data_IF_472595712153
#
_entry.id   IF_472595712153
#
_cell.length_a   1.000
_cell.length_b   1.000
_cell.length_c   1.000
_cell.angle_alpha   90.00
_cell.angle_beta   90.00
_cell.angle_gamma   90.00
#
_symmetry.space_group_name_H-M   'P 1'
#
loop_
_entity.id
_entity.type
_entity.pdbx_description
1 polymer ?
#
# COMPACT_ATOMS: atom_id res chain seq x y z
N UNK A 1 -5.65 42.02 25.69
CA UNK A 1 -4.43 42.12 25.13
C UNK A 1 -4.26 40.80 23.24
N UNK A 2 -4.73 41.22 22.53
CA UNK A 2 -4.97 40.26 20.89
C UNK A 2 -3.74 39.81 20.12
N UNK A 3 -4.04 39.05 19.59
CA UNK A 3 -3.44 38.28 18.47
C UNK A 3 -2.66 38.99 17.71
N UNK A 4 -1.31 38.36 17.02
CA UNK A 4 -1.00 38.15 15.71
C UNK A 4 0.01 37.85 15.25
N UNK A 5 0.85 36.80 15.34
CA UNK A 5 1.84 36.77 13.98
C UNK A 5 1.58 35.92 12.75
N UNK A 6 0.80 36.34 11.78
CA UNK A 6 1.12 36.29 10.27
C UNK A 6 2.29 36.93 9.77
N UNK A 7 3.12 35.96 8.73
CA UNK A 7 2.26 35.32 7.76
C UNK A 7 4.25 34.80 6.90
N UNK A 8 4.35 33.38 6.58
CA UNK A 8 5.07 32.80 5.44
C UNK A 8 4.95 33.71 4.25
N UNK A 9 6.04 33.93 3.25
CA UNK A 9 5.96 34.56 1.93
C UNK A 9 6.23 34.02 1.56
N UNK A 10 6.06 33.29 0.10
CA UNK A 10 6.40 32.56 -1.51
C UNK A 10 7.43 33.48 -2.23
N UNK A 11 8.90 32.39 -2.48
CA UNK A 11 8.84 33.29 -3.64
C UNK A 11 9.29 32.03 -4.33
N UNK A 12 8.85 31.77 -5.78
CA UNK A 12 9.06 31.21 -7.12
C UNK A 12 10.18 31.71 -7.38
N UNK A 13 11.22 31.01 -7.60
CA UNK A 13 12.23 31.85 -9.10
C UNK A 13 12.98 31.28 -9.79
N UNK A 14 12.14 30.39 -10.95
CA UNK A 14 13.84 29.98 -12.15
C UNK A 14 14.22 30.63 -13.11
N UNK A 15 15.93 30.43 -13.30
CA UNK A 15 16.92 31.37 -14.27
C UNK A 15 17.55 30.05 -14.92
N UNK A 16 17.37 29.45 -16.04
CA UNK A 16 18.82 28.74 -16.56
C UNK A 16 20.04 29.87 -17.31
N UNK A 17 20.78 29.51 -17.59
CA UNK A 17 21.77 30.38 -18.04
C UNK A 17 23.34 29.69 -18.53
N UNK A 18 23.24 28.83 -19.60
CA UNK A 18 24.54 29.07 -20.40
C UNK A 18 25.28 29.77 -20.52
N UNK A 19 26.52 29.64 -19.97
CA UNK A 19 27.37 30.34 -20.69
C UNK A 19 28.91 29.62 -21.10
N UNK A 20 29.12 30.09 -22.53
CA UNK A 20 30.27 29.54 -23.84
C UNK A 20 31.55 29.48 -22.61
N UNK A 21 32.61 28.21 -22.27
CA UNK A 21 34.11 28.58 -22.67
C UNK A 21 34.71 27.26 -23.65
N UNK A 22 34.67 28.35 -25.34
CA UNK A 22 35.35 27.59 -26.36
C UNK A 22 37.27 27.71 -26.11
N UNK A 23 38.10 26.96 -25.87
CA UNK A 23 38.89 26.78 -26.20
C UNK A 23 39.93 25.57 -26.35
N UNK A 24 39.71 24.89 -27.42
CA UNK A 24 41.10 24.30 -28.10
C UNK A 24 42.86 23.93 -27.64
N UNK A 25 42.42 22.72 -27.46
CA UNK A 25 43.88 22.12 -27.62
C UNK A 25 44.33 20.85 -28.99
N UNK A 26 45.35 20.92 -29.50
CA UNK A 26 45.61 20.34 -30.85
C UNK A 26 45.93 18.53 -30.37
N UNK A 27 45.67 18.03 -31.39
CA UNK A 27 46.40 16.54 -31.68
C UNK A 27 47.31 16.12 -31.22
N UNK A 28 47.06 15.04 -31.19
CA UNK A 28 48.11 13.70 -31.51
C UNK A 28 47.27 12.67 -32.34
N UNK A 29 48.40 12.07 -33.34
CA UNK A 29 47.52 11.64 -34.62
C UNK A 29 48.04 9.61 -34.47
N UNK A 30 46.61 9.27 -34.78
CA UNK A 30 46.16 7.86 -35.28
C UNK A 30 47.91 6.70 -34.32
N UNK A 31 47.39 5.55 -33.67
CA UNK A 31 47.79 4.49 -33.95
C UNK A 31 46.42 3.37 -33.35
N UNK A 32 46.38 2.49 -33.72
CA UNK A 32 45.28 1.08 -33.31
C UNK A 32 43.84 0.94 -33.48
N UNK A 33 43.14 0.78 -34.58
CA UNK A 33 42.41 0.22 -34.94
C UNK A 33 42.78 -1.38 -34.45
N UNK A 34 42.31 -1.87 -33.31
CA UNK A 34 41.73 -3.12 -32.80
C UNK A 34 41.65 -3.59 -31.32
N UNK A 35 40.74 -2.85 -30.82
CA UNK A 35 39.72 -3.92 -29.71
C UNK A 35 38.52 -3.36 -29.55
N UNK A 36 38.01 -3.66 -30.40
CA UNK A 36 36.35 -3.18 -30.21
C UNK A 36 35.81 -4.62 -30.98
N UNK A 37 35.77 -5.32 -29.25
CA UNK A 37 34.54 -6.26 -29.62
C UNK A 37 35.33 -7.36 -28.15
N UNK A 38 35.04 -6.69 -27.01
CA UNK A 38 35.11 -7.83 -25.50
C UNK A 38 34.46 -6.92 -24.20
N UNK A 39 34.23 -5.84 -24.36
CA UNK A 39 33.33 -5.88 -23.56
C UNK A 39 31.78 -4.91 -23.95
N UNK A 40 30.89 -6.03 -23.84
CA UNK A 40 29.21 -5.80 -23.79
C UNK A 40 28.31 -7.26 -23.18
N UNK A 41 29.25 -8.53 -22.83
CA UNK A 41 28.88 -9.28 -22.66
C UNK A 41 29.04 -10.02 -20.96
N UNK A 42 29.28 -9.19 -20.25
CA UNK A 42 30.00 -10.00 -18.87
C UNK A 42 29.44 -9.02 -17.99
N UNK A 43 28.03 -8.01 -17.82
CA UNK A 43 27.78 -7.89 -16.83
C UNK A 43 26.16 -7.62 -17.06
N UNK A 44 25.55 -8.14 -18.31
CA UNK A 44 23.99 -8.62 -19.16
C UNK A 44 23.50 -9.42 -17.88
N UNK A 45 24.26 -10.82 -17.34
CA UNK A 45 23.94 -11.79 -16.93
C UNK A 45 23.36 -11.57 -15.31
N UNK A 46 24.13 -10.67 -14.67
CA UNK A 46 24.28 -10.69 -13.63
C UNK A 46 22.50 -9.65 -13.30
N UNK A 47 22.72 -8.59 -14.04
CA UNK A 47 21.55 -7.45 -13.62
C UNK A 47 20.32 -8.14 -14.06
N UNK A 48 20.46 -8.85 -14.96
CA UNK A 48 18.73 -9.25 -15.48
C UNK A 48 18.55 -10.47 -14.49
N UNK A 49 19.22 -11.50 -13.82
CA UNK A 49 19.18 -12.07 -12.39
C UNK A 49 19.19 -11.29 -11.54
N UNK A 50 19.76 -10.05 -10.96
CA UNK A 50 18.91 -9.43 -9.79
C UNK A 50 17.71 -8.94 -9.86
N UNK A 51 17.39 -8.42 -11.25
CA UNK A 51 15.97 -7.72 -11.82
C UNK A 51 14.94 -8.98 -11.68
N UNK A 52 15.50 -10.51 -12.35
CA UNK A 52 14.38 -11.22 -11.97
C UNK A 52 14.17 -11.69 -10.29
N UNK A 53 15.30 -11.46 -9.80
CA UNK A 53 15.20 -11.67 -7.99
C UNK A 53 14.31 -11.28 -7.17
N UNK A 54 14.40 -9.69 -8.03
CA UNK A 54 13.53 -8.53 -7.31
C UNK A 54 11.90 -8.38 -7.78
N UNK A 55 11.70 -9.11 -8.55
CA UNK A 55 10.58 -8.98 -9.07
C UNK A 55 9.85 -10.45 -8.22
N UNK A 56 10.63 -11.40 -8.72
CA UNK A 56 9.85 -12.86 -7.91
C UNK A 56 10.02 -12.38 -6.04
N UNK A 57 10.93 -11.65 -5.69
CA UNK A 57 10.43 -10.90 -4.11
C UNK A 57 9.80 -10.26 -3.70
N UNK A 58 9.43 -9.82 -5.33
CA UNK A 58 8.09 -8.55 -4.80
C UNK A 58 6.51 -9.47 -4.98
N UNK A 59 6.75 -10.10 -6.00
CA UNK A 59 5.51 -10.80 -6.23
C UNK A 59 5.35 -11.88 -4.93
N UNK A 60 6.02 -12.41 -4.55
CA UNK A 60 6.13 -13.58 -2.90
C UNK A 60 5.75 -12.22 -2.55
N UNK A 61 6.07 -11.34 -1.70
CA UNK A 61 5.44 -10.71 -0.92
C UNK A 61 3.92 -10.02 -0.97
N UNK A 62 3.61 -9.06 -2.61
CA UNK A 62 2.44 -9.02 -2.55
C UNK A 62 1.40 -10.22 -2.61
N UNK A 63 1.57 -11.29 -3.29
CA UNK A 63 1.01 -12.38 -2.93
C UNK A 63 0.54 -12.81 -1.57
N UNK A 64 1.43 -13.02 -0.71
CA UNK A 64 1.40 -12.96 0.76
C UNK A 64 0.21 -11.62 1.60
N UNK A 65 0.69 -10.84 0.90
CA UNK A 65 -0.54 -9.96 1.40
C UNK A 65 -1.65 -9.82 0.94
N UNK A 66 -1.60 -10.50 -0.67
CA UNK A 66 -3.12 -10.44 -0.80
C UNK A 66 -3.89 -12.18 -0.31
N UNK A 67 -2.75 -13.46 -0.24
CA UNK A 67 -3.31 -14.39 0.00
C UNK A 67 -4.48 -14.63 1.27
N UNK A 68 -4.14 -13.71 2.31
CA UNK A 68 -5.08 -13.86 3.63
C UNK A 68 -7.13 -13.75 3.08
N UNK A 69 -6.78 -13.60 1.57
CA UNK A 69 -8.27 -13.53 1.50
C UNK A 69 -9.07 -14.87 0.50
N UNK A 70 -7.80 -15.75 0.24
CA UNK A 70 -7.76 -16.78 -0.97
C UNK A 70 -8.03 -18.25 -0.71
N UNK A 71 -7.41 -18.31 0.82
CA UNK A 71 -7.54 -19.67 1.18
C UNK A 71 -8.40 -20.46 1.22
N UNK A 72 -9.44 -19.72 1.54
CA UNK A 72 -11.00 -19.73 1.92
C UNK A 72 -11.72 -20.52 0.50
N UNK A 73 -11.66 -19.85 -0.77
CA UNK A 73 -12.32 -20.43 -2.04
C UNK A 73 -12.09 -21.55 -2.71
N UNK A 74 -10.70 -21.88 -2.45
CA UNK A 74 -10.12 -23.41 -3.06
C UNK A 74 -10.41 -24.46 -2.21
N UNK A 75 -11.21 -24.82 -1.17
CA UNK A 75 -11.65 -25.67 0.20
C UNK A 75 -13.13 -25.90 -0.44
N UNK A 76 -13.79 -25.19 -1.19
CA UNK A 76 -15.20 -25.77 -1.08
C UNK A 76 -15.87 -26.06 -2.56
N UNK A 77 -14.63 -26.14 -3.27
CA UNK A 77 -15.29 -26.90 -4.90
C UNK A 77 -14.44 -28.24 -5.25
N UNK A 78 -13.95 -28.84 -4.18
CA UNK A 78 -13.78 -30.43 -3.72
C UNK A 78 -15.02 -31.42 -4.11
N UNK A 79 -15.86 -31.09 -5.30
CA UNK A 79 -16.87 -31.99 -5.86
C UNK A 79 -17.70 -31.61 -7.15
N UNK A 80 -16.63 -32.27 -7.99
CA UNK A 80 -17.45 -32.48 -9.73
C UNK A 80 -17.47 -31.44 -10.44
N UNK A 81 -16.32 -31.08 -10.69
CA UNK A 81 -16.11 -30.80 -12.25
C UNK A 81 -14.66 -30.81 -12.77
N UNK A 82 -14.40 -31.82 -13.66
CA UNK A 82 -12.96 -31.94 -14.37
C UNK A 82 -12.90 -31.20 -15.92
N UNK A 83 -12.94 -29.99 -14.99
CA UNK A 83 -12.68 -29.03 -16.19
C UNK A 83 -11.26 -28.37 -15.83
N UNK A 84 -10.06 -28.08 -16.90
CA UNK A 84 -8.78 -27.88 -16.67
C UNK A 84 -8.74 -26.83 -15.92
N UNK A 85 -7.82 -27.22 -14.75
CA UNK A 85 -7.28 -26.12 -13.64
C UNK A 85 -6.56 -25.31 -14.60
N UNK A 86 -6.55 -24.28 -15.13
CA UNK A 86 -5.32 -23.55 -15.39
C UNK A 86 -4.54 -23.06 -14.43
N UNK A 87 -3.78 -23.21 -14.45
CA UNK A 87 -2.68 -23.28 -13.66
C UNK A 87 -2.09 -21.86 -13.35
N UNK A 88 -3.04 -20.75 -12.86
CA UNK A 88 -2.47 -19.27 -12.67
C UNK A 88 -1.49 -18.88 -12.24
N UNK A 89 -0.10 -18.70 -13.57
CA UNK A 89 1.17 -18.13 -12.51
C UNK A 89 0.77 -16.57 -12.78
N UNK A 90 1.29 -15.94 -11.15
CA UNK A 90 1.00 -14.62 -10.64
C UNK A 90 2.34 -13.85 -11.70
N UNK A 91 3.13 -14.47 -11.73
CA UNK A 91 4.62 -13.85 -12.92
C UNK A 91 4.11 -13.62 -14.38
N UNK A 92 3.21 -14.62 -14.57
CA UNK A 92 2.67 -13.93 -16.28
C UNK A 92 1.59 -12.68 -16.14
N UNK A 93 0.80 -12.64 -15.00
CA UNK A 93 -0.01 -11.08 -14.80
C UNK A 93 0.75 -10.29 -14.99
N UNK A 94 1.36 -9.47 -16.09
CA UNK A 94 1.88 -8.36 -16.11
C UNK A 94 1.27 -7.34 -15.21
N UNK A 95 -0.16 -6.75 -15.02
CA UNK A 95 -0.60 -6.40 -14.23
C UNK A 95 -0.57 -6.43 -12.80
N UNK A 96 -0.39 -7.62 -12.28
CA UNK A 96 -0.28 -7.93 -10.82
C UNK A 96 1.43 -7.94 -10.70
N UNK A 97 2.35 -8.01 -11.47
CA UNK A 97 3.25 -8.09 -11.27
C UNK A 97 4.01 -6.72 -11.15
N UNK A 98 3.84 -5.74 -11.96
CA UNK A 98 3.75 -4.37 -11.87
C UNK A 98 3.33 -3.87 -10.61
N UNK A 99 2.64 -3.95 -9.97
CA UNK A 99 1.44 -3.60 -8.62
C UNK A 99 2.24 -3.78 -7.80
N UNK A 100 2.94 -5.34 -7.76
CA UNK A 100 3.43 -6.72 -6.65
C UNK A 100 4.99 -5.31 -6.70
N UNK A 101 5.63 -5.22 -7.60
CA UNK A 101 6.48 -4.07 -7.62
C UNK A 101 6.99 -2.73 -7.28
N UNK A 102 5.78 -2.10 -7.70
CA UNK A 102 5.41 -0.61 -6.68
C UNK A 102 4.94 -0.43 -5.36
N UNK A 103 4.70 -2.09 -4.86
CA UNK A 103 4.65 -2.19 -3.56
C UNK A 103 5.91 -2.48 -2.65
N UNK A 104 6.69 -3.76 -3.34
CA UNK A 104 7.14 -3.76 -2.99
C UNK A 104 8.54 -2.38 -2.68
N UNK A 105 8.70 -1.97 -3.67
CA UNK A 105 9.26 -0.22 -3.88
C UNK A 105 9.15 0.43 -2.86
N UNK A 106 7.62 0.38 -2.57
CA UNK A 106 7.60 1.23 -1.36
C UNK A 106 7.80 0.86 -0.05
N UNK A 107 7.86 -0.40 0.25
CA UNK A 107 8.17 -0.97 1.44
C UNK A 107 9.78 -0.76 1.43
N UNK A 108 10.30 -0.87 0.37
CA UNK A 108 11.82 -0.55 0.42
C UNK A 108 11.97 0.52 1.07
N UNK A 109 11.57 1.66 0.20
CA UNK A 109 11.93 3.20 0.82
C UNK A 109 11.42 3.65 2.06
N UNK A 110 10.12 2.53 2.64
CA UNK A 110 9.30 3.11 4.19
C UNK A 110 11.45 2.39 4.68
N UNK A 111 11.99 1.29 4.53
CA UNK A 111 12.97 0.58 5.21
C UNK A 111 14.18 1.70 5.77
N UNK A 112 14.30 2.07 4.22
CA UNK A 112 15.43 3.36 4.28
C UNK A 112 14.91 4.74 4.49
N UNK A 113 13.57 5.15 5.40
CA UNK A 113 13.46 6.15 6.19
C UNK A 113 13.32 7.49 5.09
N UNK A 114 13.03 6.84 3.88
CA UNK A 114 12.43 7.61 2.46
C UNK A 114 10.71 7.75 2.68
N UNK A 115 10.29 8.32 3.73
CA UNK A 115 8.39 8.20 4.10
C UNK A 115 7.55 8.83 2.98
N UNK A 116 8.19 9.77 3.07
CA UNK A 116 7.26 10.63 1.73
C UNK A 116 7.20 10.12 0.72
N UNK A 117 8.52 10.15 -0.10
CA UNK A 117 7.95 8.99 -1.08
C UNK A 117 6.98 7.96 -1.21
N UNK A 118 7.37 7.11 -0.31
CA UNK A 118 6.59 5.78 -0.01
C UNK A 118 4.99 6.45 -0.45
N UNK A 119 4.63 7.38 0.67
CA UNK A 119 3.28 7.80 0.57
C UNK A 119 3.11 8.27 -0.80
N UNK A 120 3.66 8.55 -1.83
CA UNK A 120 3.20 9.16 -2.86
C UNK A 120 3.21 8.01 -3.89
N UNK A 121 4.06 6.73 -3.58
CA UNK A 121 3.83 5.83 -4.69
C UNK A 121 2.61 5.76 -3.99
N UNK A 122 2.19 4.93 -2.64
CA UNK A 122 0.57 4.40 -2.56
C UNK A 122 -0.67 5.45 -3.19
N UNK A 123 -0.44 6.51 -2.77
CA UNK A 123 -1.36 7.40 -3.12
C UNK A 123 -1.34 7.64 -4.82
N UNK A 124 -0.12 7.32 -5.47
CA UNK A 124 -0.29 6.60 -6.68
C UNK A 124 -1.06 5.69 -7.85
N UNK A 125 -0.39 4.92 -6.78
CA UNK A 125 -1.55 3.00 -6.74
C UNK A 125 -2.91 3.32 -6.37
N UNK A 126 -3.25 3.85 -5.63
CA UNK A 126 -4.86 3.65 -5.17
C UNK A 126 -5.39 5.33 -6.45
N UNK A 127 -4.81 6.01 -6.90
CA UNK A 127 -5.02 6.77 -7.45
C UNK A 127 -5.28 6.03 -9.35
N UNK A 128 -4.02 4.63 -9.60
CA UNK A 128 -4.34 4.17 -10.65
C UNK A 128 -5.49 3.35 -11.00
N UNK A 129 -5.93 2.32 -9.74
CA UNK A 129 -6.99 1.18 -9.55
C UNK A 129 -7.97 2.25 -9.30
N UNK A 130 -8.36 3.57 -9.06
CA UNK A 130 -9.31 4.10 -9.02
C UNK A 130 -9.40 4.87 -10.48
N UNK A 131 -9.10 4.89 -11.15
CA UNK A 131 -8.68 5.33 -12.43
C UNK A 131 -9.32 3.78 -13.78
N UNK A 132 -9.10 2.39 -12.99
CA UNK A 132 -9.35 1.86 -14.07
C UNK A 132 -10.85 1.50 -14.16
N UNK A 133 -11.48 2.09 -14.07
CA UNK A 133 -13.16 2.00 -14.27
C UNK A 133 -13.19 1.51 -15.29
N UNK A 134 -12.78 0.29 -15.83
CA UNK A 134 -13.34 -0.34 -17.64
C UNK A 134 -14.52 -1.47 -16.54
N UNK A 135 -15.55 -1.94 -17.57
CA UNK A 135 -16.74 -2.64 -16.96
C UNK A 135 -16.55 -3.50 -16.85
N UNK A 136 -15.32 -4.30 -16.73
CA UNK A 136 -15.18 -5.73 -16.37
C UNK A 136 -14.01 -5.75 -15.30
N UNK A 137 -14.83 -6.26 -13.99
CA UNK A 137 -14.22 -6.38 -12.74
C UNK A 137 -13.07 -5.38 -12.26
N UNK A 138 -14.08 -4.27 -11.49
CA UNK A 138 -13.37 -3.84 -10.27
C UNK A 138 -12.65 -4.93 -9.04
N UNK A 139 -11.32 -5.10 -9.08
CA UNK A 139 -10.55 -5.42 -8.27
C UNK A 139 -10.28 -5.16 -6.81
N UNK A 140 -11.82 -4.75 -6.11
CA UNK A 140 -11.96 -4.42 -4.87
C UNK A 140 -10.65 -5.00 -4.05
N UNK A 141 -10.14 -5.99 -4.12
CA UNK A 141 -8.81 -6.67 -3.50
C UNK A 141 -8.01 -5.66 -3.15
N UNK A 142 -7.55 -5.44 -4.84
CA UNK A 142 -6.13 -4.46 -4.99
C UNK A 142 -6.46 -3.15 -4.39
N UNK A 143 -7.24 -2.91 -4.50
CA UNK A 143 -7.68 -1.09 -4.04
C UNK A 143 -7.51 -1.49 -2.53
N UNK A 144 -8.43 -2.47 -2.06
CA UNK A 144 -8.59 -3.15 -0.16
C UNK A 144 -6.94 -2.84 0.14
N UNK A 145 -6.20 -3.89 -0.39
CA UNK A 145 -5.10 -3.81 0.18
C UNK A 145 -3.79 -2.57 0.27
N UNK A 146 -3.74 -2.13 -0.90
CA UNK A 146 -2.99 -1.06 -1.51
C UNK A 146 -3.76 0.45 0.13
N UNK A 147 -4.81 0.55 -0.34
CA UNK A 147 -5.63 1.91 1.09
C UNK A 147 -4.83 1.23 3.05
N UNK A 148 -5.31 -0.47 2.76
CA UNK A 148 -4.90 -1.01 3.78
C UNK A 148 -3.20 -0.48 4.00
N UNK A 149 -2.31 -0.44 3.45
CA UNK A 149 -1.08 -0.25 3.39
C UNK A 149 -0.69 1.02 3.42
N UNK A 150 -1.59 2.01 2.80
CA UNK A 150 -1.50 3.58 3.16
C UNK A 150 -2.04 3.98 4.18
N UNK A 151 -3.16 3.24 4.60
CA UNK A 151 -3.16 3.53 6.14
C UNK A 151 -2.25 3.06 7.17
N UNK A 152 -1.47 1.95 7.50
CA UNK A 152 -0.66 1.34 8.19
C UNK A 152 0.89 2.71 8.22
N UNK A 153 0.66 3.14 6.76
CA UNK A 153 2.17 3.98 6.53
C UNK A 153 1.55 5.53 7.25
N UNK A 154 0.81 5.59 7.60
CA UNK A 154 -0.18 7.06 7.90
C UNK A 154 0.27 7.11 9.60
N UNK A 155 -0.35 5.88 9.89
CA UNK A 155 -0.14 5.64 11.05
C UNK A 155 1.09 5.60 11.70
N UNK A 156 2.17 5.64 11.44
CA UNK A 156 3.51 5.57 11.56
C UNK A 156 4.12 7.27 11.72
N UNK A 157 3.23 7.83 11.01
CA UNK A 157 3.28 9.17 11.48
C UNK A 157 2.91 10.03 12.66
N UNK A 158 2.26 8.91 13.19
CA UNK A 158 1.18 9.67 14.15
C UNK A 158 0.14 10.57 13.57
N UNK A 159 -0.31 10.30 12.27
CA UNK A 159 -1.27 11.26 11.88
C UNK A 159 -2.58 10.37 11.99
N UNK A 160 -3.62 10.99 13.13
CA UNK A 160 -4.88 10.50 13.26
C UNK A 160 -5.51 10.61 11.99
N UNK A 161 -5.07 12.16 11.70
CA UNK A 161 -6.23 12.92 10.98
C UNK A 161 -5.91 12.34 9.79
N UNK A 162 -5.03 12.33 9.29
CA UNK A 162 -4.48 12.04 7.69
C UNK A 162 -5.00 10.03 7.47
N UNK A 163 -5.03 9.52 8.33
CA UNK A 163 -5.42 8.04 8.68
C UNK A 163 -6.66 7.79 8.31
N UNK A 164 -7.34 8.59 9.29
CA UNK A 164 -8.98 8.20 9.07
C UNK A 164 -9.33 8.78 7.83
N UNK A 165 -8.69 10.14 7.16
CA UNK A 165 -9.35 10.76 5.90
C UNK A 165 -8.85 9.34 4.48
N UNK A 166 -7.89 8.54 4.50
CA UNK A 166 -7.75 7.14 3.93
C UNK A 166 -8.41 5.95 4.04
N UNK A 167 -9.38 5.93 5.24
CA UNK A 167 -10.58 4.66 5.38
C UNK A 167 -11.70 5.91 4.78
N UNK A 168 -11.93 7.02 5.28
CA UNK A 168 -13.11 7.61 5.02
C UNK A 168 -13.26 7.68 3.48
N UNK A 169 -12.00 7.97 2.39
CA UNK A 169 -12.04 8.30 0.86
C UNK A 169 -12.39 6.91 0.61
N UNK A 170 -11.82 5.74 1.15
CA UNK A 170 -11.96 4.53 0.60
C UNK A 170 -13.35 4.12 0.34
N UNK A 171 -14.05 4.15 1.01
CA UNK A 171 -15.81 4.08 1.74
C UNK A 171 -16.55 5.24 0.53
N UNK A 172 -16.00 6.06 0.62
CA UNK A 172 -16.83 7.27 -0.20
C UNK A 172 -16.75 6.83 -1.43
N UNK A 173 -15.49 6.10 -1.90
CA UNK A 173 -15.77 5.71 -3.29
C UNK A 173 -16.23 3.90 -3.47
N UNK A 174 -16.20 3.58 -2.71
CA UNK A 174 -16.98 1.83 -2.86
C UNK A 174 -18.14 1.82 -2.45
N UNK A 175 -19.16 3.12 -1.51
CA UNK A 175 -20.16 3.35 -1.56
C UNK A 175 -20.83 3.54 -2.67
N UNK A 176 -20.10 4.82 -3.65
CA UNK A 176 -20.51 5.87 -4.79
C UNK A 176 -20.91 4.53 -5.92
N UNK A 177 -20.43 3.93 -5.41
CA UNK A 177 -20.24 2.69 -6.62
C UNK A 177 -21.22 1.43 -6.87
N UNK A 178 -21.83 1.09 -5.67
CA UNK A 178 -23.02 0.30 -5.24
C UNK A 178 -23.99 1.22 -4.83
N UNK A 179 -25.11 1.33 -5.96
CA UNK A 179 -26.14 2.11 -5.01
C UNK A 179 -27.05 0.77 -4.92
N UNK A 180 -27.75 0.54 -4.07
CA UNK A 180 -28.96 0.12 -3.87
C UNK A 180 -28.80 -1.86 -3.55
N UNK A 181 -27.51 -2.38 -3.53
CA UNK A 181 -27.73 -4.03 -2.69
C UNK A 181 -26.50 -3.67 -1.71
N UNK A 182 -26.79 -4.70 -0.45
CA UNK A 182 -25.84 -4.66 0.66
C UNK A 182 -24.62 -4.80 0.08
N UNK A 183 -23.77 -4.35 -0.30
CA UNK A 183 -22.42 -5.00 -0.65
C UNK A 183 -21.49 -5.96 -0.08
N UNK A 184 -22.33 -6.58 0.09
CA UNK A 184 -21.29 -8.22 0.68
C UNK A 184 -19.90 -8.32 -0.06
N UNK A 185 -19.01 -7.26 0.16
CA UNK A 185 -17.85 -7.72 -0.23
C UNK A 185 -16.85 -7.65 0.68
N UNK A 186 -16.33 -8.81 0.62
CA UNK A 186 -15.20 -9.33 1.90
C UNK A 186 -14.25 -8.39 1.79
N UNK A 187 -13.46 -8.30 0.76
CA UNK A 187 -12.27 -6.75 0.66
C UNK A 187 -12.88 -5.53 1.94
N UNK A 188 -13.92 -5.17 1.27
CA UNK A 188 -14.68 -3.77 2.23
C UNK A 188 -14.92 -4.17 3.27
N UNK A 189 -14.98 -5.57 3.69
CA UNK A 189 -15.31 -5.25 5.46
C UNK A 189 -14.11 -5.50 5.92
N UNK A 190 -13.24 -6.30 5.84
CA UNK A 190 -11.73 -6.23 6.03
C UNK A 190 -11.16 -4.73 5.92
N UNK A 191 -11.12 -3.94 5.44
CA UNK A 191 -11.33 -2.19 5.52
C UNK A 191 -11.70 -2.07 6.47
N UNK A 192 -12.63 -2.41 6.74
CA UNK A 192 -13.87 -1.86 7.54
C UNK A 192 -13.56 -2.64 9.27
N UNK A 193 -13.04 -3.53 9.47
CA UNK A 193 -12.24 -3.97 10.62
C UNK A 193 -11.26 -3.05 11.10
N UNK A 194 -10.58 -3.05 9.86
CA UNK A 194 -8.84 -2.27 9.93
C UNK A 194 -9.61 -0.91 10.43
N UNK A 195 -10.74 -0.31 9.88
CA UNK A 195 -10.71 1.31 10.39
C UNK A 195 -11.13 0.83 11.50
N UNK A 196 -12.12 0.07 12.52
CA UNK A 196 -12.76 -0.11 13.67
C UNK A 196 -11.85 -0.48 14.71
N UNK A 197 -10.46 -0.98 14.22
CA UNK A 197 -9.77 -1.08 15.16
C UNK A 197 -8.91 0.40 15.58
N UNK A 198 -8.82 0.92 14.07
CA UNK A 198 -8.26 2.11 14.26
C UNK A 198 -8.96 2.70 15.36
N UNK A 199 -10.03 3.33 15.32
CA UNK A 199 -10.81 3.78 15.72
C UNK A 199 -10.97 3.32 17.52
N UNK A 200 -10.57 2.15 17.55
CA UNK A 200 -11.05 1.53 19.05
C UNK A 200 -9.84 2.05 19.70
N UNK A 201 -8.31 1.86 19.20
CA UNK A 201 -7.27 2.70 19.69
C UNK A 201 -7.02 3.66 19.94
N UNK A 202 -7.71 4.88 19.10
CA UNK A 202 -7.42 6.00 19.54
C UNK A 202 -8.78 6.53 20.33
N UNK A 203 -9.43 5.44 21.29
CA UNK A 203 -10.53 6.14 22.18
C UNK A 203 -12.05 6.51 21.63
N UNK A 204 -12.17 5.86 20.54
CA UNK A 204 -13.66 6.08 19.63
C UNK A 204 -14.12 4.83 19.75
N UNK A 205 -14.55 4.72 21.00
CA UNK A 205 -15.15 2.82 21.27
C UNK A 205 -16.09 2.73 20.23
N UNK A 206 -17.17 3.89 20.96
CA UNK A 206 -19.14 3.58 20.49
C UNK A 206 -19.18 3.54 19.17
N UNK A 207 -18.34 4.46 18.17
CA UNK A 207 -18.19 4.64 16.85
C UNK A 207 -17.29 3.33 16.12
N UNK A 208 -16.82 2.87 17.39
CA UNK A 208 -15.99 1.47 17.19
C UNK A 208 -16.46 0.69 16.97
N UNK A 209 -17.68 0.40 17.38
CA UNK A 209 -18.51 -0.66 17.52
C UNK A 209 -19.72 -0.75 16.78
N UNK A 210 -20.20 0.74 16.01
CA UNK A 210 -20.90 0.58 15.13
C UNK A 210 -20.20 0.26 13.27
N UNK A 211 -18.53 0.30 13.61
CA UNK A 211 -18.06 0.23 12.27
C UNK A 211 -17.97 -1.28 12.16
N UNK A 212 -17.48 -2.01 13.64
CA UNK A 212 -17.16 -3.48 13.31
C UNK A 212 -18.72 -4.53 12.86
N UNK A 213 -19.78 -3.66 13.44
CA UNK A 213 -21.19 -4.37 13.41
C UNK A 213 -21.31 -4.24 12.14
N UNK A 214 -21.17 -3.07 10.98
CA UNK A 214 -21.02 -3.22 9.39
C UNK A 214 -20.51 -3.77 9.09
N UNK A 215 -19.29 -4.05 9.59
CA UNK A 215 -18.00 -5.17 8.54
C UNK A 215 -18.78 -6.35 9.02
N UNK A 216 -19.04 -6.68 9.45
CA UNK A 216 -19.99 -8.20 10.75
C UNK A 216 -21.20 -8.16 9.02
N UNK A 217 -21.80 -7.22 9.09
CA UNK A 217 -22.98 -7.65 8.16
C UNK A 217 -22.55 -7.45 6.94
N UNK A 218 -21.49 -7.14 6.39
CA UNK A 218 -20.60 -7.45 4.86
C UNK A 218 -20.00 -8.89 4.58
N UNK A 219 -19.30 -9.23 5.83
CA UNK A 219 -18.54 -10.67 6.18
C UNK A 219 -19.11 -11.36 7.67
N UNK A 220 -19.96 -11.66 7.68
CA UNK A 220 -20.12 -12.90 8.72
C UNK A 220 -18.96 -13.69 9.64
N UNK A 221 -17.97 -13.43 8.63
CA UNK A 221 -16.92 -14.35 9.29
C UNK A 221 -16.11 -13.53 9.79
N UNK A 222 -16.43 -12.38 9.93
CA UNK A 222 -15.83 -11.87 10.77
C UNK A 222 -16.45 -11.71 12.41
N UNK A 223 -17.32 -12.51 12.56
CA UNK A 223 -18.44 -12.23 13.45
C UNK A 223 -17.49 -12.62 15.14
N UNK A 224 -16.49 -13.73 14.73
CA UNK A 224 -15.38 -14.18 15.99
C UNK A 224 -14.54 -12.16 16.06
N UNK A 225 -15.08 -11.09 15.74
CA UNK A 225 -14.01 -10.04 16.18
C UNK A 225 -14.41 -9.47 17.18
N UNK A 226 -16.05 -9.87 17.13
CA UNK A 226 -16.97 -8.98 18.00
C UNK A 226 -17.07 -9.44 19.64
N UNK A 227 -16.06 -10.70 19.54
CA UNK A 227 -15.72 -11.64 21.00
C UNK A 227 -14.69 -10.92 21.52
N UNK A 228 -13.65 -10.13 20.71
CA UNK A 228 -12.27 -9.60 21.48
C UNK A 228 -12.86 -8.74 22.66
N UNK A 229 -11.67 -8.88 23.37
CA UNK A 229 -12.47 -8.18 24.68
C UNK A 229 -12.63 -6.28 24.88
N UNK A 230 -11.64 -5.46 23.71
CA UNK A 230 -12.29 -4.58 23.34
C UNK A 230 -13.27 -4.06 22.72
N UNK A 231 -14.33 -4.83 21.81
CA UNK A 231 -15.56 -4.91 22.03
C UNK A 231 -16.57 -5.53 22.47
N UNK A 232 -16.36 -6.15 23.23
CA UNK A 232 -17.25 -6.76 23.97
C UNK A 232 -17.07 -5.45 25.73
N UNK A 233 -16.27 -5.08 25.62
CA UNK A 233 -16.06 -3.76 26.51
C UNK A 233 -16.93 -2.54 26.35
N UNK A 234 -16.72 -2.03 24.68
CA UNK A 234 -17.52 -1.16 24.56
C UNK A 234 -18.88 -1.38 23.95
N UNK A 235 -19.56 -2.59 23.64
CA UNK A 235 -20.45 -2.98 23.70
C UNK A 235 -21.21 -3.06 25.01
N UNK A 236 -20.47 -3.47 26.33
CA UNK A 236 -21.21 -3.36 27.57
C UNK A 236 -21.05 -1.42 27.90
N UNK A 237 -20.50 -0.32 27.36
CA UNK A 237 -20.47 0.92 27.39
C UNK A 237 -19.10 1.45 28.71
N UNK A 238 -18.25 0.20 28.83
CA UNK A 238 -17.25 0.25 29.51
C UNK A 238 -15.86 1.13 28.92
N UNK A 239 -15.01 1.61 29.12
CA UNK A 239 -13.98 2.23 28.34
C UNK A 239 -12.62 1.04 28.45
N UNK A 240 -12.43 0.82 27.12
CA UNK A 240 -11.85 0.03 26.84
C UNK A 240 -9.93 0.75 26.97
N UNK A 241 -9.48 0.47 27.88
CA UNK A 241 -8.06 0.60 28.22
C UNK A 241 -7.12 -0.03 27.36
N UNK A 242 -6.68 0.19 26.42
CA UNK A 242 -5.45 -0.43 25.96
C UNK A 242 -4.50 -1.24 27.00
N UNK A 243 -3.98 -2.35 27.29
CA UNK A 243 -3.08 -2.83 27.83
C UNK A 243 -1.28 -2.53 26.64
N UNK A 244 -1.25 -1.47 27.40
CA UNK A 244 0.11 -1.18 26.58
C UNK A 244 0.95 -1.47 27.56
N UNK A 245 2.23 -2.66 27.35
CA UNK A 245 3.03 -2.80 27.94
C UNK A 245 3.97 -2.23 27.48
N UNK A 246 4.46 -0.96 28.29
CA UNK A 246 5.43 -0.29 27.63
C UNK A 246 6.50 -0.73 27.84
N UNK A 247 7.08 -1.17 26.83
CA UNK A 247 8.60 -1.84 26.91
C UNK A 247 9.63 -0.43 26.01
N UNK A 248 9.53 0.29 27.26
CA UNK A 248 10.49 1.45 27.26
C UNK A 248 12.09 0.88 26.58
N UNK A 249 12.01 0.99 25.60
CA UNK A 249 13.31 1.08 24.84
C UNK A 249 14.26 2.34 25.30
N UNK A 250 14.79 2.69 26.16
CA UNK A 250 16.11 3.55 25.95
C UNK A 250 16.92 3.76 24.85
N UNK A 251 16.13 4.30 23.61
CA UNK A 251 17.82 4.95 22.63
C UNK A 251 18.01 5.62 23.52
N UNK A 252 19.43 5.08 23.83
CA UNK A 252 20.58 5.48 23.89
C UNK A 252 20.99 7.34 23.00
N UNK A 253 21.09 8.12 23.11
CA UNK A 253 21.47 9.31 22.20
C UNK A 253 23.49 9.02 22.33
N UNK A 254 23.69 8.59 21.16
CA UNK A 254 25.09 8.75 21.10
C UNK A 254 25.39 10.01 19.96
#
# INVERSE_FOLDING_TARGET
SQRRRLKSALFFAYRPSSIATVLLFLTTLFSQHHAAQAFSTVDQSGFSQRKHEWIKSSVDYYSTVMRKNNQKTTKMMDSASAGGMEHYDPLNDKNFVELATKHYYARFLIKNGKLTLAEKIYRRIINELEAEDSEEDCDHAKLAVSTLLLALHMQRYDDIKATRAVFVNFFRRVALTEEDEEVKCSCSAKVLQAYALFEMKNGYSAKSLEIIQKAVKMDEELRPVLEWKQFRDAAAGREYQPVISLRKQRVKKM
#
